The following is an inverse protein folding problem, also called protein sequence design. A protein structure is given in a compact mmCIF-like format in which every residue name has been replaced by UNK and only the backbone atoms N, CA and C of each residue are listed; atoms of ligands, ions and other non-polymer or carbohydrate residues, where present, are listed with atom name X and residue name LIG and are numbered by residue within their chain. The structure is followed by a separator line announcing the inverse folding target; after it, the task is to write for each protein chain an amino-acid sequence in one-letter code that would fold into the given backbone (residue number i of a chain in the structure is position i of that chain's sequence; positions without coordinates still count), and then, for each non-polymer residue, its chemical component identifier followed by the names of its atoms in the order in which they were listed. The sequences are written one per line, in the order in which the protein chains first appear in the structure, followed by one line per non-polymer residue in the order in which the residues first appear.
data_IF_055879255279
#
_entry.id   IF_055879255279
#
_cell.length_a   1.000
_cell.length_b   1.000
_cell.length_c   1.000
_cell.angle_alpha   90.00
_cell.angle_beta   90.00
_cell.angle_gamma   90.00
#
_symmetry.space_group_name_H-M   'P 1'
#
loop_
_entity.id
_entity.type
_entity.pdbx_description
1 polymer ?
#
# COMPACT_ATOMS: atom_id res chain seq x y z
N UNK A 1 1.17 17.33 -74.56
CA UNK A 1 2.83 17.17 -74.48
C UNK A 1 3.76 16.31 -74.31
N UNK A 2 4.32 15.43 -75.15
CA UNK A 2 5.30 14.26 -74.87
C UNK A 2 5.92 13.99 -74.27
N UNK A 3 5.93 12.06 -74.00
CA UNK A 3 6.02 11.32 -75.00
C UNK A 3 7.30 10.49 -74.66
N UNK A 4 7.19 9.03 -74.93
CA UNK A 4 8.42 8.16 -75.33
C UNK A 4 8.61 7.38 -73.03
N UNK A 5 8.86 6.15 -73.44
CA UNK A 5 8.54 4.90 -73.59
C UNK A 5 10.21 5.00 -74.12
N UNK A 6 10.31 2.98 -73.35
CA UNK A 6 11.23 2.20 -74.03
C UNK A 6 12.59 1.75 -72.92
N UNK A 7 12.84 0.76 -72.36
CA UNK A 7 12.88 -0.42 -73.25
C UNK A 7 13.39 -1.50 -72.73
N UNK A 8 13.64 -2.82 -73.04
CA UNK A 8 14.12 -4.42 -72.38
C UNK A 8 14.32 -4.54 -71.40
N UNK A 9 14.27 -5.94 -71.07
CA UNK A 9 14.28 -7.24 -71.86
C UNK A 9 14.81 -8.26 -71.46
N UNK A 10 14.42 -9.42 -71.60
CA UNK A 10 14.86 -10.84 -71.84
C UNK A 10 15.48 -11.62 -70.31
N UNK A 11 14.49 -12.87 -70.89
CA UNK A 11 14.93 -14.26 -69.50
C UNK A 11 16.01 -14.69 -69.48
N UNK A 12 16.27 -15.37 -68.36
CA UNK A 12 17.64 -16.37 -68.17
C UNK A 12 17.46 -16.93 -66.88
N UNK A 13 17.14 -18.25 -66.00
CA UNK A 13 18.22 -19.33 -65.37
C UNK A 13 18.91 -20.18 -66.42
N UNK A 14 19.48 -20.99 -65.40
CA UNK A 14 19.67 -21.72 -64.29
C UNK A 14 21.37 -21.49 -63.51
N UNK A 15 21.64 -22.14 -62.46
CA UNK A 15 22.28 -22.61 -62.11
C UNK A 15 22.63 -22.19 -60.24
N UNK A 16 22.11 -23.18 -59.52
CA UNK A 16 23.09 -24.07 -58.94
C UNK A 16 24.13 -23.65 -57.45
N UNK A 17 24.13 -24.39 -56.51
CA UNK A 17 25.05 -25.01 -55.68
C UNK A 17 24.61 -24.51 -54.06
N UNK A 18 23.95 -25.61 -53.39
CA UNK A 18 24.59 -25.98 -52.19
C UNK A 18 24.91 -24.75 -50.92
N UNK A 19 23.86 -24.84 -50.40
CA UNK A 19 24.51 -24.41 -48.55
C UNK A 19 23.52 -24.74 -47.22
N UNK A 20 23.93 -25.10 -46.60
CA UNK A 20 23.60 -26.05 -45.15
C UNK A 20 22.00 -25.74 -44.90
N UNK A 21 21.34 -26.85 -44.20
CA UNK A 21 20.10 -26.96 -43.41
C UNK A 21 20.75 -25.73 -41.84
N UNK A 22 20.71 -24.64 -41.67
CA UNK A 22 21.13 -23.55 -40.60
C UNK A 22 20.34 -24.18 -39.83
N UNK A 23 20.81 -25.08 -38.50
CA UNK A 23 20.16 -25.29 -37.20
C UNK A 23 19.36 -23.89 -36.83
N UNK A 24 18.07 -23.59 -36.57
CA UNK A 24 17.73 -22.32 -35.98
C UNK A 24 17.78 -22.34 -34.32
N UNK A 25 18.46 -21.20 -34.10
CA UNK A 25 18.98 -21.57 -32.67
C UNK A 25 18.19 -21.48 -31.95
N UNK A 26 17.59 -22.28 -30.61
CA UNK A 26 16.18 -22.75 -29.88
C UNK A 26 15.80 -21.33 -29.64
N UNK A 27 14.53 -20.88 -29.86
CA UNK A 27 13.78 -20.01 -29.19
C UNK A 27 13.37 -20.30 -27.58
N UNK A 28 14.33 -21.55 -26.98
CA UNK A 28 13.62 -21.94 -25.31
C UNK A 28 14.84 -21.12 -24.57
N UNK A 29 15.84 -20.45 -24.94
CA UNK A 29 17.12 -19.85 -23.85
C UNK A 29 16.57 -18.34 -23.67
N UNK A 30 15.95 -17.47 -24.56
CA UNK A 30 15.69 -16.74 -24.17
C UNK A 30 14.27 -16.12 -23.35
N UNK A 31 13.14 -17.01 -22.88
CA UNK A 31 12.40 -17.17 -22.15
C UNK A 31 12.63 -17.56 -21.07
N UNK A 32 13.55 -18.20 -20.68
CA UNK A 32 13.71 -18.86 -19.20
C UNK A 32 14.61 -17.97 -18.39
N UNK A 33 15.46 -17.40 -18.95
CA UNK A 33 15.71 -16.14 -17.92
C UNK A 33 15.18 -15.27 -17.56
N UNK A 34 14.08 -14.94 -18.50
CA UNK A 34 13.29 -13.54 -17.90
C UNK A 34 12.30 -13.85 -17.08
N UNK A 35 11.89 -15.24 -16.77
CA UNK A 35 10.61 -15.90 -16.25
C UNK A 35 10.59 -15.57 -14.71
N UNK A 36 12.30 -15.77 -14.06
CA UNK A 36 12.28 -15.90 -12.66
C UNK A 36 11.74 -14.16 -12.14
N UNK A 37 12.47 -13.13 -13.01
CA UNK A 37 12.11 -11.82 -12.88
C UNK A 37 10.57 -11.57 -13.54
N UNK A 38 9.78 -11.93 -13.98
CA UNK A 38 8.39 -11.83 -14.47
C UNK A 38 7.34 -12.51 -12.87
N UNK A 39 8.30 -13.40 -12.56
CA UNK A 39 7.04 -13.75 -11.22
C UNK A 39 7.45 -13.12 -10.01
N UNK A 40 8.73 -12.58 -10.02
CA UNK A 40 9.56 -11.82 -8.84
C UNK A 40 8.21 -10.22 -9.00
N UNK A 41 8.44 -9.85 -9.74
CA UNK A 41 7.43 -8.78 -9.90
C UNK A 41 6.06 -9.00 -10.27
N UNK A 42 5.59 -10.27 -10.79
CA UNK A 42 4.09 -10.40 -10.54
C UNK A 42 3.68 -10.64 -8.72
N UNK A 43 4.57 -11.23 -7.97
CA UNK A 43 4.36 -11.57 -6.42
C UNK A 43 4.33 -10.06 -5.73
N UNK A 44 5.21 -9.40 -6.39
CA UNK A 44 6.16 -8.15 -5.58
C UNK A 44 4.49 -7.49 -5.47
N UNK A 45 3.82 -7.31 -7.01
CA UNK A 45 2.80 -6.87 -7.33
C UNK A 45 1.64 -7.03 -6.44
N UNK A 46 1.25 -8.20 -6.31
CA UNK A 46 0.21 -8.95 -5.36
C UNK A 46 0.17 -8.71 -4.04
N UNK A 47 1.68 -8.50 -3.12
CA UNK A 47 2.21 -8.05 -2.01
C UNK A 47 1.31 -6.39 -1.68
N UNK A 48 2.12 -5.95 -2.71
CA UNK A 48 2.04 -4.40 -2.54
C UNK A 48 0.48 -3.89 -2.82
N UNK A 49 -0.25 -4.95 -3.68
CA UNK A 49 -1.53 -4.71 -3.87
C UNK A 49 -2.53 -4.33 -2.66
N UNK A 50 -2.15 -6.05 -2.24
CA UNK A 50 -3.08 -5.95 -1.24
C UNK A 50 -2.90 -5.63 0.60
N UNK A 51 -1.12 -5.40 0.67
CA UNK A 51 -0.42 -4.87 1.53
C UNK A 51 -0.99 -3.32 1.59
N UNK A 52 -1.61 -2.48 1.00
CA UNK A 52 -1.78 -1.58 1.03
C UNK A 52 -2.49 -0.80 2.37
N UNK A 53 -2.48 0.58 2.24
CA UNK A 53 -2.96 0.89 3.94
C UNK A 53 -4.58 0.77 4.16
N UNK A 54 -5.27 0.62 2.95
CA UNK A 54 -6.99 0.92 3.76
C UNK A 54 -7.36 -0.57 3.74
N UNK A 55 -5.87 -1.64 3.99
CA UNK A 55 -6.67 -3.09 3.59
C UNK A 55 -6.13 -3.46 4.86
N UNK A 56 -4.59 -2.39 5.55
CA UNK A 56 -3.96 -2.93 6.86
C UNK A 56 -5.60 -1.75 8.08
N UNK A 57 -5.99 -0.44 7.52
CA UNK A 57 -7.06 -0.04 8.37
C UNK A 57 -8.20 -1.03 8.33
N UNK A 58 -8.53 -1.66 7.45
CA UNK A 58 -9.59 -2.45 7.61
C UNK A 58 -9.58 -3.88 8.64
N UNK A 59 -8.27 -4.32 8.79
CA UNK A 59 -7.91 -5.40 9.67
C UNK A 59 -7.98 -4.23 10.91
N UNK A 60 -7.46 -3.59 11.19
CA UNK A 60 -7.34 -2.96 12.51
C UNK A 60 -8.54 -2.26 12.94
N UNK A 61 -9.57 -1.82 12.31
CA UNK A 61 -10.44 -1.42 12.11
C UNK A 61 -11.42 -2.50 12.85
N UNK A 62 -12.01 -3.53 12.27
CA UNK A 62 -12.50 -4.82 12.24
C UNK A 62 -12.12 -5.30 13.96
N UNK A 63 -11.03 -5.03 14.08
CA UNK A 63 -10.37 -5.75 15.14
C UNK A 63 -11.04 -5.16 16.59
N UNK A 64 -10.20 -3.43 16.56
CA UNK A 64 -10.68 -2.86 17.26
C UNK A 64 -11.62 -2.42 17.91
N UNK A 65 -12.82 -1.99 16.65
CA UNK A 65 -14.10 -2.12 16.88
C UNK A 65 -14.72 -3.60 18.24
N UNK A 66 -14.00 -4.64 18.58
CA UNK A 66 -14.82 -6.00 19.13
C UNK A 66 -13.89 -6.02 20.26
N UNK A 67 -12.81 -4.67 20.56
CA UNK A 67 -12.41 -4.11 22.31
C UNK A 67 -13.15 -3.46 23.00
N UNK A 68 -13.39 -3.96 23.77
CA UNK A 68 -14.36 -3.15 24.98
C UNK A 68 -13.56 -1.90 25.66
N UNK A 69 -13.76 -1.05 26.25
CA UNK A 69 -15.75 -0.97 26.54
C UNK A 69 -15.70 -0.32 25.53
N UNK A 70 -17.53 0.02 25.38
CA UNK A 70 -18.00 0.98 24.25
C UNK A 70 -19.55 1.04 24.79
N UNK A 71 -20.29 2.04 24.40
CA UNK A 71 -21.75 2.14 24.39
C UNK A 71 -22.48 1.28 23.35
N UNK A 72 -22.33 0.60 22.51
CA UNK A 72 -23.05 -0.19 21.39
C UNK A 72 -22.25 -1.26 21.22
N UNK A 73 -23.35 -1.89 20.24
CA UNK A 73 -22.37 -3.05 19.84
C UNK A 73 -21.24 -3.21 19.35
N UNK A 74 -20.07 -4.23 18.89
CA UNK A 74 -19.45 -3.91 18.41
C UNK A 74 -19.26 -3.53 16.75
N UNK A 75 -20.76 -4.51 16.04
CA UNK A 75 -20.33 -4.28 14.91
C UNK A 75 -20.93 -3.19 14.10
N UNK A 76 -21.42 -2.21 15.27
CA UNK A 76 -22.31 -0.63 14.86
C UNK A 76 -21.02 -0.27 14.73
N UNK A 77 -20.07 0.15 15.87
CA UNK A 77 -18.74 0.60 16.32
C UNK A 77 -17.67 0.12 14.63
N UNK A 78 -17.67 -1.31 14.35
CA UNK A 78 -17.10 -1.36 13.11
C UNK A 78 -17.87 -1.06 11.83
N UNK A 79 -19.03 -0.47 11.58
CA UNK A 79 -20.10 -0.22 10.49
C UNK A 79 -19.87 1.32 10.77
N UNK A 80 -19.41 2.13 11.87
CA UNK A 80 -19.21 3.44 11.64
C UNK A 80 -17.93 3.59 11.38
N UNK A 81 -16.60 2.86 12.15
CA UNK A 81 -15.54 3.10 11.88
C UNK A 81 -15.36 3.10 10.60
N UNK A 82 -15.72 1.75 9.66
CA UNK A 82 -15.82 1.63 8.26
C UNK A 82 -16.02 2.44 7.37
N UNK A 83 -16.81 3.18 7.57
CA UNK A 83 -17.58 3.99 6.76
C UNK A 83 -16.67 5.49 6.38
N UNK A 84 -16.35 5.67 7.89
CA UNK A 84 -15.68 7.31 8.29
C UNK A 84 -14.43 6.93 7.84
N UNK A 85 -13.53 5.34 8.36
CA UNK A 85 -11.93 5.76 8.28
C UNK A 85 -11.45 4.95 7.20
N UNK A 86 -12.25 4.36 6.66
CA UNK A 86 -12.13 3.21 5.39
C UNK A 86 -12.74 3.48 4.12
N UNK A 87 -14.14 3.82 4.01
CA UNK A 87 -14.69 3.74 2.94
C UNK A 87 -15.02 5.67 2.63
N UNK A 88 -14.62 6.24 3.14
CA UNK A 88 -14.72 7.80 2.62
C UNK A 88 -13.28 8.07 2.22
N UNK A 89 -12.49 7.68 2.70
CA UNK A 89 -11.14 8.05 2.40
C UNK A 89 -10.85 7.29 1.25
N UNK A 90 -11.06 5.87 1.16
CA UNK A 90 -11.62 4.98 -0.30
C UNK A 90 -12.10 5.63 -1.18
N UNK A 91 -12.90 6.10 -0.98
CA UNK A 91 -14.35 7.07 -1.80
C UNK A 91 -13.37 7.87 -2.60
N UNK A 92 -12.99 8.38 -1.23
CA UNK A 92 -12.18 9.71 -2.09
C UNK A 92 -10.93 9.73 -3.25
N UNK A 93 -10.31 8.82 -3.06
CA UNK A 93 -9.32 7.89 -3.64
C UNK A 93 -9.58 7.87 -4.77
N UNK A 94 -10.68 6.91 -5.23
CA UNK A 94 -11.08 6.19 -6.45
C UNK A 94 -12.51 7.73 -6.93
N UNK A 95 -13.01 8.33 -6.86
CA UNK A 95 -13.13 10.07 -7.21
C UNK A 95 -11.72 10.78 -7.39
N UNK A 96 -10.79 10.97 -6.71
CA UNK A 96 -9.95 11.33 -6.99
C UNK A 96 -8.68 11.00 -8.61
N UNK A 97 -8.99 9.68 -8.28
CA UNK A 97 -8.04 8.79 -9.46
C UNK A 97 -9.10 9.20 -11.21
N UNK A 98 -10.20 9.26 -10.93
CA UNK A 98 -11.19 9.67 -11.66
C UNK A 98 -11.31 10.89 -12.44
N UNK A 99 -11.44 11.83 -11.30
CA UNK A 99 -11.97 13.17 -11.86
C UNK A 99 -10.07 13.87 -12.49
N UNK A 100 -9.30 13.70 -11.02
CA UNK A 100 -7.85 14.29 -11.15
C UNK A 100 -6.63 13.30 -12.29
N UNK A 101 -7.51 12.02 -12.87
CA UNK A 101 -6.48 11.14 -13.27
C UNK A 101 -4.94 10.74 -12.61
N UNK A 102 -5.44 11.04 -11.58
CA UNK A 102 -3.89 10.62 -10.15
C UNK A 102 -3.84 9.28 -10.04
N UNK A 103 -2.57 8.19 -10.04
CA UNK A 103 -2.14 7.07 -9.77
C UNK A 103 -2.53 6.68 -8.70
N UNK A 104 -2.96 5.58 -8.48
CA UNK A 104 -3.05 5.12 -7.06
C UNK A 104 -2.07 5.00 -5.85
N UNK A 105 -1.00 5.19 -7.18
CA UNK A 105 0.57 4.98 -6.02
C UNK A 105 0.84 5.99 -4.99
N UNK A 106 0.32 7.44 -5.77
CA UNK A 106 0.54 9.10 -5.88
C UNK A 106 1.86 8.93 -5.93
N UNK A 107 2.47 8.79 -7.67
CA UNK A 107 4.00 9.21 -8.06
C UNK A 107 4.40 10.12 -7.87
N UNK A 108 3.78 11.24 -7.79
CA UNK A 108 3.83 12.76 -7.28
C UNK A 108 3.57 13.08 -6.38
N UNK A 109 4.24 13.80 -5.36
CA UNK A 109 3.93 13.95 -3.89
C UNK A 109 2.81 15.19 -4.08
N UNK A 110 2.36 16.06 -5.17
CA UNK A 110 2.41 17.40 -5.09
C UNK A 110 0.04 16.80 -4.80
N UNK A 111 0.67 15.51 -5.63
CA UNK A 111 -1.28 15.13 -5.76
C UNK A 111 -1.71 14.56 -4.77
N UNK A 112 0.10 13.57 -3.42
CA UNK A 112 -0.38 13.02 -2.28
C UNK A 112 -1.08 14.31 -1.21
N UNK A 113 -0.76 15.47 -1.12
CA UNK A 113 -1.33 16.27 0.16
C UNK A 113 -2.44 16.54 0.06
N UNK A 114 -3.43 16.70 -0.68
CA UNK A 114 -4.77 17.09 -0.55
C UNK A 114 -5.67 15.70 -0.40
N UNK A 115 -5.11 14.00 -0.91
CA UNK A 115 -5.55 13.02 -0.57
C UNK A 115 -5.08 12.83 1.16
N UNK A 116 -4.14 12.98 1.49
CA UNK A 116 -3.80 13.17 3.00
C UNK A 116 -4.49 14.27 4.06
N UNK A 117 -4.98 15.44 3.46
CA UNK A 117 -5.69 16.29 4.29
C UNK A 117 -7.20 15.75 4.63
N UNK A 118 -7.49 15.14 2.87
CA UNK A 118 -9.00 14.32 3.58
C UNK A 118 -8.83 13.13 4.45
N UNK A 119 -7.94 12.22 4.34
CA UNK A 119 -7.99 11.50 5.07
C UNK A 119 -7.55 11.85 6.85
N UNK A 120 -6.91 12.96 7.04
CA UNK A 120 -6.83 13.73 8.19
C UNK A 120 -7.97 14.00 8.82
N UNK A 121 -8.93 14.53 8.39
CA UNK A 121 -10.47 14.82 8.55
C UNK A 121 -11.28 13.60 8.78
N UNK A 122 -11.05 12.97 8.21
CA UNK A 122 -11.82 11.51 8.21
C UNK A 122 -11.53 11.18 9.88
N UNK A 123 -10.09 10.94 9.75
CA UNK A 123 -9.41 10.33 11.47
C UNK A 123 -9.67 11.76 12.34
N UNK A 124 -9.95 12.37 12.46
CA UNK A 124 -10.17 13.62 12.83
C UNK A 124 -11.54 13.85 13.45
N UNK A 125 -12.41 13.39 12.15
CA UNK A 125 -13.91 12.84 12.52
C UNK A 125 -14.40 11.61 13.31
N UNK A 126 -13.25 10.79 12.97
CA UNK A 126 -13.15 9.46 13.91
C UNK A 126 -13.08 9.55 15.32
N UNK A 127 -11.91 10.80 15.41
CA UNK A 127 -12.04 11.15 17.40
C UNK A 127 -13.23 11.46 17.44
N UNK A 128 -13.87 12.73 17.24
CA UNK A 128 -15.22 13.04 17.47
C UNK A 128 -16.10 12.64 17.65
N UNK A 129 -16.29 11.22 16.93
CA UNK A 129 -17.14 10.35 16.73
C UNK A 129 -17.38 9.27 18.11
N UNK A 130 -16.10 8.59 18.01
CA UNK A 130 -15.87 7.49 19.57
C UNK A 130 -15.43 8.22 20.52
N UNK A 131 -15.47 9.69 20.31
CA UNK A 131 -15.03 10.36 21.74
C UNK A 131 -16.12 9.58 23.21
N UNK A 132 -16.33 10.18 24.52
CA UNK A 132 -16.82 9.32 25.60
C UNK A 132 -18.07 10.79 25.36
N UNK A 133 -18.49 11.53 24.38
CA UNK A 133 -19.68 12.42 24.23
C UNK A 133 -20.32 11.77 23.17
N UNK A 134 -19.98 11.02 22.45
CA UNK A 134 -20.75 10.95 21.30
C UNK A 134 -20.93 9.44 21.20
N UNK A 135 -20.15 8.50 20.46
CA UNK A 135 -20.62 7.31 20.84
C UNK A 135 -19.29 6.33 21.27
N UNK A 136 -19.08 6.57 22.81
CA UNK A 136 -17.90 5.98 22.97
C UNK A 136 -17.80 4.50 22.94
N UNK A 137 -16.15 4.11 22.37
CA UNK A 137 -15.71 3.34 22.04
C UNK A 137 -14.56 3.50 22.52
N UNK A 138 -13.64 2.96 23.59
CA UNK A 138 -12.43 3.22 24.02
C UNK A 138 -11.33 3.17 23.00
N UNK A 139 -11.21 1.74 22.26
CA UNK A 139 -10.39 1.33 21.01
C UNK A 139 -10.42 2.15 20.19
N UNK A 140 -11.79 2.51 19.53
CA UNK A 140 -12.15 2.93 18.18
C UNK A 140 -11.49 4.50 18.47
N UNK A 141 -12.01 5.12 19.85
CA UNK A 141 -10.99 6.64 19.76
C UNK A 141 -9.86 6.66 20.26
N UNK A 142 -8.77 5.60 20.63
CA UNK A 142 -7.85 5.54 20.51
C UNK A 142 -6.95 5.23 19.39
N UNK A 143 -7.80 4.62 18.17
CA UNK A 143 -7.12 4.36 17.01
C UNK A 143 -7.33 5.15 16.38
N UNK A 144 -8.44 6.21 16.43
CA UNK A 144 -8.46 7.76 15.43
C UNK A 144 -7.28 8.53 16.01
N UNK A 145 -6.67 8.61 17.06
CA UNK A 145 -5.52 9.73 17.68
C UNK A 145 -4.65 9.03 16.97
N UNK A 146 -3.51 7.79 17.19
CA UNK A 146 -3.12 7.48 16.51
C UNK A 146 -2.80 7.31 14.69
N UNK A 147 -4.20 7.50 14.24
CA UNK A 147 -4.60 7.67 13.09
C UNK A 147 -4.13 9.27 12.47
N UNK A 148 -4.67 10.29 13.15
CA UNK A 148 -4.65 11.38 13.04
C UNK A 148 -3.07 11.73 13.36
N UNK A 149 -2.05 11.66 14.49
CA UNK A 149 -0.35 11.51 14.52
C UNK A 149 0.17 10.82 13.50
N UNK A 150 -0.31 9.78 12.95
CA UNK A 150 0.64 9.23 11.74
C UNK A 150 0.87 9.74 10.67
N UNK A 151 -1.09 9.87 10.19
CA UNK A 151 -0.98 10.64 9.05
C UNK A 151 -0.64 12.51 9.16
N UNK A 152 -0.74 12.74 9.99
CA UNK A 152 -0.59 13.93 9.91
C UNK A 152 1.21 14.11 10.01
N UNK A 153 2.20 13.16 10.67
CA UNK A 153 3.21 13.12 10.39
C UNK A 153 3.57 12.61 9.11
N UNK A 154 2.70 11.88 8.47
CA UNK A 154 3.38 11.44 7.17
C UNK A 154 3.15 12.49 6.17
N UNK A 155 1.87 13.48 6.26
CA UNK A 155 2.00 14.57 5.72
C UNK A 155 2.74 15.51 5.60
N UNK A 156 3.37 16.12 7.16
CA UNK A 156 4.18 17.11 7.46
C UNK A 156 5.42 16.45 6.76
N UNK A 157 6.01 15.31 6.72
CA UNK A 157 7.15 15.22 5.99
C UNK A 157 6.97 15.07 4.95
N UNK A 158 6.01 14.75 4.12
CA UNK A 158 5.37 14.24 2.40
C UNK A 158 5.81 15.79 1.62
N UNK A 159 5.75 16.93 2.47
CA UNK A 159 6.03 18.86 1.88
C UNK A 159 7.12 18.21 1.64
N UNK A 160 8.34 17.79 2.38
CA UNK A 160 9.80 18.01 1.90
C UNK A 160 10.44 16.66 1.89
N UNK A 161 10.25 15.58 1.67
CA UNK A 161 10.51 14.57 1.59
C UNK A 161 9.54 13.27 1.48
N UNK A 162 9.81 12.33 0.20
CA UNK A 162 8.56 11.29 0.50
C UNK A 162 9.14 10.64 1.26
N UNK A 163 7.58 9.50 1.88
CA UNK A 163 7.91 8.53 2.47
C UNK A 163 6.87 7.10 2.48
N UNK A 164 7.00 6.08 3.02
CA UNK A 164 6.35 5.11 2.62
C UNK A 164 5.26 5.18 3.06
N UNK A 165 3.96 5.25 2.94
CA UNK A 165 2.72 4.73 3.70
C UNK A 165 2.30 3.37 3.97
N UNK A 166 2.91 2.40 2.90
CA UNK A 166 3.02 1.42 3.10
C UNK A 166 3.97 0.32 4.33
N UNK A 167 4.99 0.77 3.92
CA UNK A 167 5.81 0.76 5.20
C UNK A 167 5.37 1.12 6.82
N UNK A 168 4.62 2.08 6.74
CA UNK A 168 3.85 2.36 7.69
C UNK A 168 2.80 1.76 7.78
N UNK A 169 1.72 1.72 6.82
CA UNK A 169 0.51 0.84 7.32
C UNK A 169 0.52 -0.20 7.99
N UNK A 170 2.04 -1.46 7.51
CA UNK A 170 1.63 -2.10 7.83
C UNK A 170 2.58 -2.54 9.38
N UNK A 171 3.52 -1.49 9.55
CA UNK A 171 4.42 -1.52 10.76
C UNK A 171 3.69 -1.42 11.81
N UNK A 172 2.96 -0.42 11.60
CA UNK A 172 1.78 0.27 13.17
C UNK A 172 1.23 -0.79 13.68
N UNK A 173 0.41 -1.18 12.59
CA UNK A 173 -0.84 -2.18 13.24
C UNK A 173 -0.24 -3.33 13.72
N UNK A 174 1.24 -3.87 13.65
CA UNK A 174 2.10 -4.82 13.74
C UNK A 174 2.51 -4.63 15.24
N UNK A 175 2.41 -3.87 15.47
CA UNK A 175 2.74 -2.93 17.05
C UNK A 175 1.36 -2.87 17.69
N UNK A 176 0.79 -2.44 16.90
CA UNK A 176 -0.81 -2.49 17.36
C UNK A 176 -1.47 -4.14 18.02
N UNK A 177 -1.25 -4.49 17.42
CA UNK A 177 -1.14 -6.24 17.85
C UNK A 177 -0.58 -6.95 18.19
N UNK A 178 0.84 -6.81 18.50
CA UNK A 178 1.65 -7.32 19.45
C UNK A 178 1.55 -6.90 20.86
N UNK A 179 1.19 -5.39 21.07
CA UNK A 179 0.45 -4.52 21.96
C UNK A 179 -0.46 -5.21 22.89
N UNK A 180 -1.45 -5.50 21.88
CA UNK A 180 -2.72 -6.33 22.35
C UNK A 180 -3.34 -7.94 22.87
N UNK A 181 -2.61 -8.50 21.54
CA UNK A 181 -2.60 -10.28 21.52
C UNK A 181 -1.56 -10.64 21.78
N UNK A 182 -0.36 -9.68 22.04
CA UNK A 182 0.87 -10.39 23.10
C UNK A 182 2.06 -10.31 21.95
N UNK A 183 3.44 -10.41 22.39
CA UNK A 183 4.69 -9.99 21.74
C UNK A 183 4.83 -10.95 20.40
N UNK A 184 4.18 -12.56 20.99
CA UNK A 184 4.06 -13.85 20.19
C UNK A 184 3.70 -14.00 18.51
N UNK A 185 2.65 -12.94 18.15
CA UNK A 185 2.06 -12.16 16.86
C UNK A 185 3.02 -11.72 16.01
N UNK A 186 4.34 -11.33 16.68
CA UNK A 186 5.52 -10.84 15.69
C UNK A 186 6.15 -11.84 15.16
N UNK A 187 6.30 -13.07 15.33
CA UNK A 187 6.24 -14.17 14.66
C UNK A 187 5.36 -14.41 12.91
N UNK A 188 4.19 -13.38 13.26
CA UNK A 188 3.66 -13.57 12.17
C UNK A 188 4.02 -11.99 11.19
N UNK A 189 3.48 -11.13 12.21
CA UNK A 189 3.07 -9.80 11.39
C UNK A 189 4.64 -9.38 10.80
N UNK A 190 5.55 -9.78 11.79
CA UNK A 190 6.97 -9.17 10.99
C UNK A 190 7.19 -9.69 9.73
N UNK A 191 7.28 -11.52 9.51
CA UNK A 191 7.20 -11.20 7.92
C UNK A 191 6.49 -10.62 7.14
N UNK A 192 5.15 -10.40 7.18
CA UNK A 192 3.99 -9.90 6.55
C UNK A 192 5.10 -8.11 6.15
N UNK A 193 5.04 -7.14 7.22
CA UNK A 193 5.95 -6.21 6.75
C UNK A 193 7.28 -6.12 5.91
N UNK A 194 7.62 -7.58 6.27
CA UNK A 194 9.16 -7.59 5.13
C UNK A 194 8.75 -7.73 3.79
N UNK A 195 7.40 -8.66 3.82
CA UNK A 195 7.10 -8.90 2.46
C UNK A 195 6.80 -7.56 1.85
N UNK A 196 6.00 -6.55 2.65
CA UNK A 196 5.77 -5.79 1.71
C UNK A 196 7.19 -4.52 1.80
N UNK A 197 7.95 -4.25 2.71
CA UNK A 197 8.66 -3.57 2.16
C UNK A 197 9.70 -4.06 1.04
N UNK A 198 9.81 -5.50 0.91
CA UNK A 198 10.54 -6.22 -0.35
C UNK A 198 9.77 -5.62 -1.38
N UNK A 199 8.52 -6.05 -1.28
CA UNK A 199 7.73 -5.96 -2.62
C UNK A 199 8.08 -4.27 -3.37
N UNK A 200 7.77 -2.91 -2.39
CA UNK A 200 8.00 -1.92 -2.71
C UNK A 200 9.58 -1.57 -3.56
N UNK A 201 9.92 -2.39 -2.57
CA UNK A 201 11.81 -2.16 -2.99
C UNK A 201 11.79 -2.72 -4.66
N UNK A 202 11.29 -4.36 -4.96
CA UNK A 202 11.57 -4.69 -6.19
C UNK A 202 10.60 -3.93 -6.95
N UNK A 203 9.60 -3.41 -6.48
CA UNK A 203 8.53 -2.61 -7.93
C UNK A 203 8.98 -1.55 -7.76
N UNK A 204 10.46 -0.68 -7.20
CA UNK A 204 11.04 0.33 -7.57
C UNK A 204 10.45 1.93 -7.17
N UNK A 205 9.56 1.72 -5.99
CA UNK A 205 8.67 2.28 -5.57
C UNK A 205 9.08 3.35 -4.67
N UNK A 206 9.73 2.99 -3.79
CA UNK A 206 10.45 4.02 -2.75
C UNK A 206 11.97 3.20 -2.24
N UNK A 207 12.81 3.94 -2.09
CA UNK A 207 14.67 3.73 -1.48
C UNK A 207 14.44 3.02 -0.50
N UNK A 208 15.38 1.90 0.28
CA UNK A 208 15.34 1.87 1.24
C UNK A 208 15.20 2.44 2.79
N UNK A 209 16.18 3.85 2.29
CA UNK A 209 15.83 4.91 4.07
C UNK A 209 14.19 5.51 4.01
N UNK A 210 13.05 5.47 2.59
CA UNK A 210 11.95 6.12 2.94
C UNK A 210 10.96 4.86 3.54
N UNK A 211 11.50 3.62 2.80
CA UNK A 211 10.43 2.54 3.63
C UNK A 211 11.02 2.36 5.27
N UNK A 212 12.49 2.15 6.00
CA UNK A 212 13.28 2.77 7.13
C UNK A 212 12.41 3.20 8.00
N UNK A 213 12.41 4.57 7.49
CA UNK A 213 11.49 6.13 8.17
C UNK A 213 10.28 5.82 8.30
N UNK A 214 9.03 5.53 7.18
CA UNK A 214 7.78 4.70 6.82
C UNK A 214 7.35 3.81 8.21
N UNK A 215 8.01 2.72 7.68
CA UNK A 215 7.81 1.59 9.78
C UNK A 215 8.42 2.48 10.98
N UNK A 216 9.72 3.68 11.04
CA UNK A 216 9.74 3.94 12.42
C UNK A 216 8.69 4.84 12.94
N UNK A 217 8.14 5.49 11.65
CA UNK A 217 7.07 6.77 12.52
C UNK A 217 6.03 6.32 12.79
N UNK A 218 5.59 4.59 12.15
CA UNK A 218 4.45 4.13 12.74
C UNK A 218 4.80 3.35 13.82
N UNK A 219 6.28 3.06 14.00
CA UNK A 219 6.30 2.29 15.40
C UNK A 219 6.14 2.92 16.08
N UNK A 220 6.82 4.33 16.18
CA UNK A 220 6.76 5.30 17.41
C UNK A 220 5.48 6.21 17.59
N UNK A 221 4.55 6.46 16.25
CA UNK A 221 3.36 6.60 16.31
C UNK A 221 2.64 5.29 17.65
N UNK A 222 2.22 4.32 17.09
CA UNK A 222 1.35 3.58 17.88
C UNK A 222 2.30 3.19 19.18
N UNK A 223 3.29 2.79 19.56
CA UNK A 223 3.70 2.66 20.37
C UNK A 223 3.61 3.98 21.42
N UNK A 224 3.69 5.03 21.11
CA UNK A 224 4.13 5.58 21.92
C UNK A 224 2.65 5.89 22.37
N UNK A 225 1.27 5.87 21.80
CA UNK A 225 0.17 6.30 22.21
C UNK A 225 -0.55 5.16 22.98
N UNK A 226 -0.33 3.98 22.66
CA UNK A 226 -0.78 3.02 22.91
C UNK A 226 -0.26 2.36 24.48
N UNK A 227 1.45 3.03 24.61
CA UNK A 227 1.76 3.07 25.91
C UNK A 227 1.64 3.76 27.07
N UNK A 228 0.81 5.09 26.87
CA UNK A 228 0.26 6.04 26.94
C UNK A 228 -1.05 5.71 27.82
N UNK A 229 -1.56 5.15 26.52
CA UNK A 229 -3.26 5.42 26.84
C UNK A 229 -3.81 4.12 26.92
N UNK A 230 -3.33 2.99 26.83
CA UNK A 230 -3.07 0.89 27.33
C UNK A 230 -1.88 1.35 28.65
N UNK A 231 -2.71 1.25 29.82
CA UNK A 231 -1.71 0.87 30.62
C UNK A 231 -1.34 -0.58 30.50
N UNK A 232 -0.04 -1.07 30.67
CA UNK A 232 0.19 -2.31 31.07
C UNK A 232 -0.56 -3.61 31.84
N UNK A 233 -1.24 -2.87 32.47
CA UNK A 233 -1.88 -3.44 34.16
C UNK A 233 -3.10 -4.15 33.67
N UNK A 234 -3.75 -4.04 32.59
CA UNK A 234 -4.95 -4.48 32.03
C UNK A 234 -4.03 -5.97 30.87
N UNK A 235 -2.89 -6.44 31.01
CA UNK A 235 -2.32 -7.44 30.81
C UNK A 235 -1.85 -8.49 31.68
N UNK A 236 -1.65 -8.13 32.99
CA UNK A 236 -1.27 -8.70 34.23
C UNK A 236 -2.34 -9.15 34.45
N UNK A 237 -2.51 -10.53 33.71
CA UNK A 237 -3.14 -11.72 34.55
C UNK A 237 -2.17 -13.03 34.38
#
# INVERSE_FOLDING_TARGET
MAGKLGHGGANGAPGSSDDEPGTIPGTGEMETADEPKKLRYKVARILSDVGNAVTFSLIVGLIFSFIPPQSVQPWIVFLVGFLVMVFAPGFFLVMAMKVWKVDFDFTDRASRTPYYLVIEGCYAAGILIFSPWALPSWSMFNISIISVILNGTLLIVNLKWKISAHAAGAAGPSVAIAIIAGWWTLFITVPVVAGIIWSRLELKKHTPMQLVYGAMVAILSYGLVLLFLYPLHLFGA
#
